data_IF_412129697462
#
_entry.id   IF_412129697462
#
_cell.length_a   1.000
_cell.length_b   1.000
_cell.length_c   1.000
_cell.angle_alpha   90.00
_cell.angle_beta   90.00
_cell.angle_gamma   90.00
#
_symmetry.space_group_name_H-M   'P 1'
#
loop_
_entity.id
_entity.type
_entity.pdbx_description
1 polymer ?
#
# COMPACT_ATOMS: atom_id res chain seq x y z
N UNK A 1 27.77 7.33 8.18
CA UNK A 1 27.41 7.36 6.91
C UNK A 1 27.76 6.66 5.71
N UNK A 2 26.41 5.78 5.73
CA UNK A 2 26.51 4.96 4.53
C UNK A 2 25.63 5.11 3.36
N UNK A 3 25.81 5.89 2.27
CA UNK A 3 25.34 6.71 1.03
C UNK A 3 24.83 5.25 0.43
N UNK A 4 24.50 4.46 0.58
CA UNK A 4 24.16 3.16 -0.22
C UNK A 4 23.05 3.56 -0.82
N UNK A 5 22.82 3.27 -2.40
CA UNK A 5 21.91 3.21 -3.38
C UNK A 5 20.75 2.37 -3.41
N UNK A 6 20.78 1.64 -3.10
CA UNK A 6 19.49 0.28 -2.59
C UNK A 6 18.54 0.72 -2.47
N UNK A 7 17.57 -0.32 -2.89
CA UNK A 7 16.03 0.29 -3.27
C UNK A 7 15.89 -0.08 -1.52
N UNK A 8 14.55 0.45 -0.84
CA UNK A 8 14.31 0.07 0.03
C UNK A 8 12.99 -0.85 0.48
N UNK A 9 12.76 -1.83 0.19
CA UNK A 9 11.15 -2.54 0.15
C UNK A 9 10.85 -3.00 1.58
N UNK A 10 10.09 -2.25 2.03
CA UNK A 10 9.26 -2.88 3.67
C UNK A 10 7.82 -3.35 3.33
N UNK A 11 7.72 -4.25 3.98
CA UNK A 11 6.53 -5.57 4.07
C UNK A 11 5.93 -4.34 4.74
N UNK A 12 4.66 -4.23 5.26
CA UNK A 12 3.86 -3.13 5.77
C UNK A 12 2.24 -3.65 6.12
N UNK A 13 2.44 -5.28 6.03
CA UNK A 13 0.95 -6.34 5.92
C UNK A 13 0.62 -6.01 7.38
N UNK A 14 1.13 -6.32 8.50
CA UNK A 14 0.64 -6.37 10.11
C UNK A 14 0.85 -4.72 10.85
N UNK A 15 1.18 -4.09 10.19
CA UNK A 15 1.78 -2.72 10.31
C UNK A 15 0.95 -1.31 9.90
N UNK A 16 0.71 -1.01 8.61
CA UNK A 16 0.10 0.44 7.92
C UNK A 16 -1.50 0.00 8.55
N UNK A 17 -1.75 1.36 8.97
CA UNK A 17 -2.94 1.34 9.36
C UNK A 17 -3.65 0.96 10.60
N UNK A 18 -2.54 0.49 11.00
CA UNK A 18 -2.13 0.66 12.76
C UNK A 18 -1.08 1.33 13.65
N UNK A 19 0.20 1.35 13.02
CA UNK A 19 1.22 1.72 13.24
C UNK A 19 1.69 2.83 12.65
N UNK A 20 2.48 3.86 13.09
CA UNK A 20 3.21 5.01 12.14
C UNK A 20 3.81 4.45 10.98
N UNK A 21 3.51 4.65 10.16
CA UNK A 21 4.23 4.50 8.64
C UNK A 21 3.91 5.98 7.72
N UNK A 22 5.68 6.15 7.73
CA UNK A 22 6.22 7.21 7.21
C UNK A 22 6.65 7.42 5.56
N UNK A 23 6.35 6.85 4.72
CA UNK A 23 7.00 6.34 3.47
C UNK A 23 7.40 6.88 2.61
N UNK A 24 7.44 8.50 2.52
CA UNK A 24 8.64 9.43 2.31
C UNK A 24 9.57 9.96 2.72
N UNK A 25 9.46 10.36 4.41
CA UNK A 25 9.97 10.54 5.28
C UNK A 25 11.15 9.87 5.55
N UNK A 26 10.89 8.18 5.64
CA UNK A 26 11.98 6.91 5.66
C UNK A 26 12.78 6.52 4.48
N UNK A 27 11.96 7.28 3.49
CA UNK A 27 13.01 6.82 1.96
C UNK A 27 12.54 5.78 1.59
N UNK A 28 11.13 4.82 1.72
CA UNK A 28 10.70 3.82 1.64
C UNK A 28 10.59 3.38 0.23
N UNK A 29 11.20 3.25 -0.77
CA UNK A 29 11.17 2.74 -2.34
C UNK A 29 9.54 2.20 -2.94
N UNK A 30 9.21 0.96 -1.94
CA UNK A 30 8.32 0.10 -2.30
C UNK A 30 7.64 -0.35 -1.05
N UNK A 31 6.35 0.14 -0.59
CA UNK A 31 5.83 -0.13 0.67
C UNK A 31 4.20 -1.34 -0.02
N UNK A 32 4.24 -1.99 0.94
CA UNK A 32 2.62 -3.20 0.65
C UNK A 32 2.05 -3.66 1.96
N UNK A 33 1.13 -3.85 1.85
CA UNK A 33 -0.39 -4.56 2.85
C UNK A 33 -1.25 -4.88 2.22
N UNK A 34 -2.13 -5.44 3.55
CA UNK A 34 -3.19 -6.65 2.80
C UNK A 34 -4.46 -5.93 3.53
N UNK A 35 -5.52 -6.12 2.78
CA UNK A 35 -6.68 -5.67 2.71
C UNK A 35 -7.21 -6.45 4.31
N UNK A 36 -7.20 -7.25 4.45
CA UNK A 36 -7.45 -8.62 5.71
C UNK A 36 -6.24 -7.91 7.23
N UNK A 37 -6.13 -6.76 7.25
CA UNK A 37 -5.44 -6.54 7.98
C UNK A 37 -5.71 -5.05 9.39
N UNK A 38 -5.31 -4.19 9.09
CA UNK A 38 -5.73 -2.92 9.81
C UNK A 38 -6.57 -2.20 9.15
N UNK A 39 -6.88 -2.35 7.79
CA UNK A 39 -7.94 -2.15 6.93
C UNK A 39 -9.32 -2.75 6.96
N UNK A 40 -9.18 -3.43 7.85
CA UNK A 40 -10.14 -4.35 8.40
C UNK A 40 -11.33 -4.95 7.33
N UNK A 41 -10.88 -5.51 6.19
CA UNK A 41 -11.68 -6.19 4.67
C UNK A 41 -11.45 -6.98 5.13
N UNK A 42 -12.23 -7.78 3.94
CA UNK A 42 -12.12 -9.39 3.54
C UNK A 42 -10.57 -9.51 2.85
N UNK A 43 -10.39 -10.70 2.68
CA UNK A 43 -8.78 -11.11 1.87
C UNK A 43 -9.01 -10.53 0.37
N UNK A 44 -8.44 -10.32 -0.54
CA UNK A 44 -8.23 -9.80 -1.87
C UNK A 44 -7.43 -8.65 -2.64
N UNK A 45 -7.48 -7.75 -1.68
CA UNK A 45 -6.70 -7.02 -2.42
C UNK A 45 -5.24 -6.77 -1.28
N UNK A 46 -3.63 -7.05 -2.36
CA UNK A 46 -2.70 -6.45 -2.61
C UNK A 46 -2.41 -5.21 -2.58
N UNK A 47 -2.31 -4.53 -1.64
CA UNK A 47 -1.91 -2.75 -1.93
C UNK A 47 -0.86 -2.61 -2.22
N UNK A 48 0.27 -1.90 -3.55
CA UNK A 48 1.26 -1.61 -3.24
C UNK A 48 1.54 -0.27 -3.35
N UNK A 49 2.19 0.54 -2.64
CA UNK A 49 2.69 2.01 -3.15
C UNK A 49 4.65 1.70 -3.23
N UNK A 50 4.48 2.41 -4.39
CA UNK A 50 5.83 2.94 -5.27
C UNK A 50 6.34 4.26 -5.10
N UNK A 51 8.00 4.29 -4.85
CA UNK A 51 8.07 5.68 -5.00
C UNK A 51 8.85 5.91 -6.71
N UNK A 52 8.88 7.05 -6.64
CA UNK A 52 9.44 7.68 -7.90
C UNK A 52 10.61 6.59 -8.55
N UNK A 53 11.61 6.40 -7.75
CA UNK A 53 13.01 5.62 -7.72
C UNK A 53 12.54 4.33 -7.66
N UNK A 54 11.62 3.42 -7.27
CA UNK A 54 11.23 2.12 -7.84
C UNK A 54 10.22 2.26 -9.58
N UNK A 55 9.60 2.88 -9.44
CA UNK A 55 9.14 3.15 -10.88
C UNK A 55 10.30 3.58 -12.15
N UNK A 56 10.80 4.33 -11.85
CA UNK A 56 12.42 4.53 -12.77
C UNK A 56 12.94 3.07 -12.60
N UNK A 57 13.55 2.18 -12.10
CA UNK A 57 13.87 1.01 -11.40
C UNK A 57 12.82 -0.10 -11.93
N UNK A 58 11.45 0.11 -12.39
CA UNK A 58 10.90 -1.26 -12.45
C UNK A 58 11.37 -1.00 -14.33
N UNK A 59 11.84 0.17 -15.06
CA UNK A 59 12.14 -0.03 -16.46
C UNK A 59 12.70 -0.69 -16.77
N UNK A 60 14.15 -1.02 -15.99
CA UNK A 60 15.25 -1.92 -16.36
C UNK A 60 15.07 -3.35 -15.63
N UNK A 61 14.21 -3.45 -15.03
CA UNK A 61 13.65 -4.88 -14.65
C UNK A 61 13.34 -5.49 -15.44
N UNK A 62 14.40 -6.83 -15.21
CA UNK A 62 14.50 -8.09 -16.03
C UNK A 62 13.39 -9.19 -16.08
N UNK A 63 12.78 -9.04 -14.61
CA UNK A 63 12.42 -9.94 -14.22
C UNK A 63 10.71 -10.24 -15.25
N UNK A 64 10.57 -11.65 -15.75
CA UNK A 64 9.39 -11.58 -16.19
C UNK A 64 8.21 -11.30 -15.61
N UNK A 65 7.18 -10.54 -16.45
CA UNK A 65 5.82 -10.01 -14.88
C UNK A 65 4.86 -9.78 -16.08
N UNK A 66 3.70 -10.22 -15.67
CA UNK A 66 2.12 -9.93 -17.21
C UNK A 66 1.08 -9.12 -15.79
N UNK A 67 0.42 -10.32 -14.93
CA UNK A 67 -0.42 -10.21 -14.03
C UNK A 67 0.13 -8.62 -12.99
N UNK A 68 1.00 -8.92 -12.69
CA UNK A 68 1.59 -8.16 -11.52
C UNK A 68 2.79 -6.80 -12.51
N UNK A 69 2.85 -6.74 -13.60
CA UNK A 69 3.73 -5.45 -14.08
C UNK A 69 2.47 -4.11 -13.79
N UNK A 70 3.68 -3.27 -13.26
CA UNK A 70 2.69 -2.41 -12.84
C UNK A 70 2.86 -1.23 -14.23
N UNK A 71 3.40 -1.56 -15.25
CA UNK A 71 3.27 -1.16 -17.10
C UNK A 71 1.86 -0.85 -17.16
N UNK A 72 1.12 -1.79 -17.43
CA UNK A 72 -0.26 -2.03 -17.65
C UNK A 72 -1.26 -0.97 -16.46
N UNK A 73 -1.40 -1.22 -15.36
CA UNK A 73 -1.59 0.05 -14.37
C UNK A 73 -1.43 1.06 -15.02
N UNK A 74 -0.31 1.62 -14.94
CA UNK A 74 0.24 2.92 -15.55
C UNK A 74 -0.47 3.32 -16.82
N UNK A 75 -0.58 2.80 -17.98
CA UNK A 75 -1.02 2.75 -19.13
C UNK A 75 -2.75 2.83 -18.74
N UNK A 76 -3.29 2.00 -17.82
CA UNK A 76 -4.66 2.33 -17.71
C UNK A 76 -5.27 3.72 -17.01
N UNK A 77 -4.25 4.30 -16.06
CA UNK A 77 -4.09 5.07 -15.33
C UNK A 77 -4.32 6.62 -16.31
N UNK A 78 -3.17 6.18 -17.11
CA UNK A 78 -3.23 7.68 -18.04
C UNK A 78 -4.24 7.38 -19.37
N UNK A 79 -4.92 6.61 -19.49
CA UNK A 79 -6.23 6.62 -20.33
C UNK A 79 -7.36 6.84 -19.51
N UNK A 80 -7.35 7.34 -17.81
CA UNK A 80 -8.40 7.38 -17.43
C UNK A 80 -9.29 6.11 -17.38
N UNK A 81 -9.09 5.05 -17.26
CA UNK A 81 -10.46 4.11 -16.95
C UNK A 81 -9.17 2.94 -15.68
N UNK A 82 -8.26 2.73 -15.68
CA UNK A 82 -7.64 2.67 -14.45
C UNK A 82 -7.97 0.62 -14.47
N UNK A 83 -8.42 -0.16 -15.05
CA UNK A 83 -8.16 -1.19 -14.85
C UNK A 83 -7.84 -2.03 -16.02
N UNK A 84 -6.55 -2.60 -16.22
CA UNK A 84 -6.10 -3.40 -17.16
C UNK A 84 -6.66 -4.58 -17.11
N UNK A 85 -7.58 -4.97 -15.39
CA UNK A 85 -7.97 -6.26 -16.22
C UNK A 85 -9.23 -6.36 -15.57
N UNK A 86 -10.55 -6.96 -14.72
CA UNK A 86 -11.63 -6.95 -13.99
C UNK A 86 -11.16 -7.15 -12.37
N UNK A 87 -11.42 -6.13 -11.86
CA UNK A 87 -11.25 -5.73 -10.20
C UNK A 87 -12.28 -6.19 -9.53
N UNK A 88 -12.31 -6.42 -8.33
CA UNK A 88 -13.46 -6.89 -7.45
C UNK A 88 -14.77 -5.98 -6.50
N UNK A 89 -15.94 -5.65 -7.55
CA UNK A 89 -16.42 -4.26 -7.12
C UNK A 89 -16.66 -4.13 -5.79
N UNK A 90 -16.78 -5.25 -5.45
CA UNK A 90 -17.34 -5.60 -3.59
C UNK A 90 -16.40 -4.99 -2.68
N UNK A 91 -15.15 -5.16 -3.15
CA UNK A 91 -13.74 -5.17 -2.29
C UNK A 91 -13.39 -3.29 -2.46
N UNK A 92 -14.05 -2.67 -3.84
CA UNK A 92 -13.58 -1.96 -4.08
C UNK A 92 -14.94 -0.30 -3.04
N UNK A 93 -15.63 -1.05 -3.15
CA UNK A 93 -16.53 -0.27 -2.07
C UNK A 93 -16.64 -0.56 -0.68
N UNK A 94 -16.39 -1.67 -0.11
CA UNK A 94 -15.36 -2.05 1.04
C UNK A 94 -14.20 -1.50 1.43
N UNK A 95 -13.14 -1.11 0.00
CA UNK A 95 -12.45 -0.39 0.63
C UNK A 95 -12.70 1.26 0.70
N UNK A 96 -14.08 1.60 -0.24
CA UNK A 96 -14.31 3.31 0.11
C UNK A 96 -14.65 3.30 1.43
N UNK A 97 -15.74 2.70 2.04
CA UNK A 97 -16.38 2.28 3.33
C UNK A 97 -15.15 2.60 4.59
N UNK A 98 -14.24 1.42 4.54
CA UNK A 98 -12.93 1.27 5.30
C UNK A 98 -11.95 2.76 5.79
N UNK A 99 -12.03 3.27 4.17
CA UNK A 99 -11.26 4.35 4.09
C UNK A 99 -12.31 5.78 4.83
N UNK A 100 -12.82 6.11 4.94
CA UNK A 100 -14.30 6.85 5.21
C UNK A 100 -14.14 6.62 6.36
N UNK A 101 -14.35 5.42 7.60
CA UNK A 101 -14.33 5.17 8.71
C UNK A 101 -12.85 5.53 8.98
N UNK A 102 -11.59 5.35 8.77
CA UNK A 102 -10.38 5.51 9.25
C UNK A 102 -10.17 6.98 8.81
N UNK A 103 -10.92 7.78 8.20
CA UNK A 103 -10.62 9.32 8.25
C UNK A 103 -11.83 9.94 9.26
N UNK A 104 -12.91 9.00 9.43
CA UNK A 104 -13.77 9.70 10.75
C UNK A 104 -13.17 9.60 11.80
N UNK A 105 -12.62 8.66 12.20
CA UNK A 105 -11.51 8.27 13.48
C UNK A 105 -10.11 9.06 13.79
N UNK A 106 -10.24 9.21 12.48
CA UNK A 106 -8.50 10.14 11.96
C UNK A 106 -7.25 9.24 12.69
N UNK A 107 -6.43 8.90 11.44
CA UNK A 107 -5.65 7.90 11.32
C UNK A 107 -4.21 8.12 12.75
N UNK A 108 -3.96 9.06 12.93
CA UNK A 108 -3.34 8.86 14.80
C UNK A 108 -4.44 8.56 16.09
N UNK A 109 -5.93 9.06 15.64
CA UNK A 109 -6.66 8.14 16.91
C UNK A 109 -6.78 6.10 16.87
N UNK A 110 -6.55 6.05 15.17
CA UNK A 110 -6.69 4.74 15.08
C UNK A 110 -5.42 4.03 15.90
N UNK A 111 -3.94 4.84 15.65
CA UNK A 111 -2.49 4.13 15.60
C UNK A 111 -2.23 4.28 17.21
N UNK A 112 -2.85 5.34 18.21
CA UNK A 112 -2.97 6.00 19.44
C UNK A 112 -4.14 4.31 20.29
N UNK A 113 -5.21 4.10 19.60
CA UNK A 113 -5.89 3.12 19.47
C UNK A 113 -4.92 1.43 19.64
N UNK A 114 -4.32 1.07 18.80
CA UNK A 114 -3.44 0.03 18.81
C UNK A 114 -2.37 0.11 19.51
N UNK A 115 -2.21 0.82 20.08
CA UNK A 115 -1.19 1.12 21.20
C UNK A 115 -1.18 0.94 22.57
N UNK A 116 -2.76 1.30 22.73
CA UNK A 116 -3.49 1.35 24.00
C UNK A 116 -3.44 -0.20 24.22
N UNK A 117 -4.07 -0.48 22.92
CA UNK A 117 -4.23 -2.17 23.01
C UNK A 117 -2.98 -3.35 23.38
N UNK A 118 -2.35 -2.72 22.53
CA UNK A 118 -0.85 -3.42 22.37
C UNK A 118 0.27 -3.46 23.95
N UNK A 119 -0.34 -2.13 24.80
CA UNK A 119 0.22 -2.17 26.01
C UNK A 119 -0.54 -2.37 26.84
N UNK A 120 -1.71 -2.97 27.07
CA UNK A 120 -2.64 -4.05 28.42
C UNK A 120 -2.81 -4.87 28.04
N UNK A 121 -1.68 -5.61 27.18
CA UNK A 121 -1.61 -7.00 27.29
C UNK A 121 -0.08 -7.32 27.99
#
# INVERSE_FOLDING_TARGET
>A
DYRHPALLLVDGVSSICALDFRMDEWGVDVALTGSQKALSLPTGMGIVCASPKALEASKYAKSVRVFFDWSDYLKFYKLGTYWPYTPSIQLLYGLRAALDLIFEEGLDNVIARHTRLGKAT
#
